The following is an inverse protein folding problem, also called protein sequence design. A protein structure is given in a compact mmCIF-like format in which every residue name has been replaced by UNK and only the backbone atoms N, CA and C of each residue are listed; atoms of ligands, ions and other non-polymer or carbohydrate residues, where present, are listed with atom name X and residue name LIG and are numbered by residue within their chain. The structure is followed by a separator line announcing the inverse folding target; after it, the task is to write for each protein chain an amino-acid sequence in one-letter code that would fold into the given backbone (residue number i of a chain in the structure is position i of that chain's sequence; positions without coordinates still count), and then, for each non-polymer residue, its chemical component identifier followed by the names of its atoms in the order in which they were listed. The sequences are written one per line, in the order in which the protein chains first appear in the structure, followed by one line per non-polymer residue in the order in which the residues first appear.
data_IF_404437220013
#
_entry.id   IF_404437220013
#
_cell.length_a   1.000
_cell.length_b   1.000
_cell.length_c   1.000
_cell.angle_alpha   90.00
_cell.angle_beta   90.00
_cell.angle_gamma   90.00
#
_symmetry.space_group_name_H-M   'P 1'
#
loop_
_entity.id
_entity.type
_entity.pdbx_description
1 polymer ?
#
# COMPACT_ATOMS: atom_id res chain seq x y z
N UNK A 1 -36.33 -2.59 -14.90
CA UNK A 1 -34.95 -1.89 -15.03
C UNK A 1 -34.34 -2.82 -13.37
N UNK A 2 -32.70 -2.73 -13.47
CA UNK A 2 -32.67 -3.30 -12.32
C UNK A 2 -32.17 -1.96 -11.34
N UNK A 3 -32.21 -1.51 -10.16
CA UNK A 3 -31.75 -0.28 -9.30
C UNK A 3 -31.07 -0.74 -8.22
N UNK A 4 -29.31 -0.49 -8.15
CA UNK A 4 -28.38 -0.58 -6.44
C UNK A 4 -28.47 0.43 -5.59
N UNK A 5 -29.02 0.69 -4.62
CA UNK A 5 -28.76 1.04 -3.35
C UNK A 5 -27.56 1.49 -3.31
N UNK A 6 -27.06 2.50 -3.44
CA UNK A 6 -25.45 2.91 -2.94
C UNK A 6 -25.21 2.82 -2.10
N UNK A 7 -26.13 2.87 -0.79
CA UNK A 7 -26.15 2.70 0.71
C UNK A 7 -25.69 1.55 1.03
N UNK A 8 -26.14 0.32 0.29
CA UNK A 8 -26.20 -0.82 1.16
C UNK A 8 -25.91 -2.03 -0.08
N UNK A 9 -26.43 -1.94 -1.40
CA UNK A 9 -26.31 -2.91 -2.22
C UNK A 9 -27.38 -3.44 -2.48
N UNK A 10 -28.75 -3.15 -1.87
CA UNK A 10 -29.94 -3.48 -2.09
C UNK A 10 -30.35 -3.19 -3.49
N UNK A 11 -30.29 -4.62 -4.17
CA UNK A 11 -31.02 -4.26 -6.13
C UNK A 11 -32.62 -4.56 -5.95
N UNK A 12 -32.87 -3.65 -6.39
CA UNK A 12 -34.40 -4.04 -6.39
C UNK A 12 -34.61 -4.03 -8.13
N UNK A 13 -35.97 -4.55 -8.51
CA UNK A 13 -36.27 -4.73 -10.00
C UNK A 13 -37.63 -4.50 -9.97
N UNK A 14 -37.77 -3.13 -10.64
CA UNK A 14 -38.84 -2.32 -11.12
C UNK A 14 -38.70 -1.13 -12.45
N UNK A 15 -39.88 -1.28 -12.67
CA UNK A 15 -39.47 0.32 -13.95
C UNK A 15 -39.40 1.72 -13.72
N UNK A 16 -39.18 1.87 -12.01
CA UNK A 16 -38.60 2.57 -11.15
C UNK A 16 -38.12 2.64 -10.31
N UNK A 17 -36.99 3.28 -9.72
CA UNK A 17 -36.22 3.12 -8.75
C UNK A 17 -37.77 3.28 -7.49
N UNK A 18 -37.86 2.21 -6.06
CA UNK A 18 -38.64 2.51 -5.16
C UNK A 18 -38.27 3.93 -4.44
N UNK A 19 -38.98 4.39 -3.74
CA UNK A 19 -39.32 6.10 -3.07
C UNK A 19 -38.44 5.86 -1.66
N UNK A 20 -38.24 4.83 -1.45
CA UNK A 20 -37.70 4.16 -0.18
C UNK A 20 -36.50 2.85 -0.58
N UNK A 21 -34.93 2.66 0.26
CA UNK A 21 -34.93 1.32 0.13
C UNK A 21 -35.65 0.38 1.13
N UNK A 22 -35.88 -0.89 1.09
CA UNK A 22 -36.37 -1.95 1.60
C UNK A 22 -35.70 -2.12 2.41
N UNK A 23 -34.24 -2.19 2.58
CA UNK A 23 -33.26 -2.66 3.13
C UNK A 23 -33.08 -1.42 4.42
N UNK A 24 -32.63 -0.24 4.25
CA UNK A 24 -31.57 0.24 5.23
C UNK A 24 -32.42 1.81 4.98
N UNK A 25 -33.83 1.88 4.27
CA UNK A 25 -34.58 3.38 4.37
C UNK A 25 -34.24 4.45 3.63
N UNK A 26 -32.98 4.31 2.81
CA UNK A 26 -32.26 5.73 2.37
C UNK A 26 -33.18 5.67 1.05
N UNK A 27 -33.36 6.82 0.63
CA UNK A 27 -34.30 7.68 -0.44
C UNK A 27 -33.88 7.14 -1.84
N UNK A 28 -35.15 7.43 -2.93
CA UNK A 28 -34.79 6.90 -4.56
C UNK A 28 -33.60 7.51 -4.67
N UNK A 29 -32.96 8.51 -4.06
CA UNK A 29 -32.02 9.25 -5.23
C UNK A 29 -30.54 8.50 -4.57
N UNK A 30 -30.29 7.60 -3.68
CA UNK A 30 -29.55 6.94 -4.11
C UNK A 30 -29.42 5.68 -4.12
N UNK A 31 -30.72 5.17 -5.26
CA UNK A 31 -30.46 3.91 -6.20
C UNK A 31 -29.91 4.65 -7.90
N UNK A 32 -28.71 3.56 -8.20
CA UNK A 32 -28.66 3.43 -9.33
C UNK A 32 -28.88 2.50 -10.43
N UNK A 33 -29.54 3.04 -11.46
CA UNK A 33 -29.63 2.01 -12.64
C UNK A 33 -28.99 1.19 -13.04
N UNK A 34 -29.08 -0.11 -12.65
CA UNK A 34 -27.85 -0.66 -13.65
C UNK A 34 -28.59 -1.16 -15.00
N UNK A 35 -27.29 -0.39 -15.95
CA UNK A 35 -27.36 -0.84 -17.26
C UNK A 35 -26.92 -2.06 -17.69
N UNK A 36 -26.92 -3.34 -17.94
CA UNK A 36 -27.22 -4.19 -18.18
C UNK A 36 -24.94 -4.49 -18.42
N UNK A 37 -24.65 -3.43 -18.51
CA UNK A 37 -23.01 -3.78 -18.19
C UNK A 37 -22.59 -3.70 -17.06
N UNK A 38 -21.88 -4.76 -16.19
CA UNK A 38 -21.28 -4.54 -15.06
C UNK A 38 -20.08 -3.12 -14.92
N UNK A 39 -20.84 -2.08 -14.17
CA UNK A 39 -19.94 -1.03 -14.23
C UNK A 39 -19.64 -0.94 -12.58
N UNK A 40 -17.84 -0.67 -12.34
CA UNK A 40 -17.77 -0.36 -10.84
C UNK A 40 -18.03 0.99 -10.41
N UNK A 41 -18.46 0.96 -9.06
CA UNK A 41 -19.16 1.86 -8.29
C UNK A 41 -18.07 3.52 -8.27
N UNK A 42 -16.88 2.87 -8.70
CA UNK A 42 -15.90 3.43 -8.59
C UNK A 42 -14.99 3.07 -9.07
N UNK A 43 -13.96 3.94 -10.31
CA UNK A 43 -12.70 3.09 -10.91
C UNK A 43 -11.09 3.18 -9.76
N UNK A 44 -10.85 2.33 -10.00
CA UNK A 44 -10.00 1.76 -8.89
C UNK A 44 -8.36 1.58 -10.08
N UNK A 45 -8.04 2.87 -10.50
CA UNK A 45 -7.14 2.91 -11.22
C UNK A 45 -5.20 4.23 -10.27
N UNK A 46 -4.53 3.58 -10.72
CA UNK A 46 -3.08 4.19 -10.27
C UNK A 46 -3.28 5.33 -10.26
N UNK A 47 -3.07 6.18 -9.26
CA UNK A 47 -3.10 7.72 -9.11
C UNK A 47 -4.45 8.37 -8.97
N UNK A 48 -5.51 7.41 -8.94
CA UNK A 48 -7.25 7.60 -8.63
C UNK A 48 -7.36 9.04 -7.70
N UNK A 49 -5.80 9.27 -6.66
CA UNK A 49 -6.10 10.30 -5.67
C UNK A 49 -5.29 12.14 -6.56
N UNK A 50 -4.80 11.73 -7.73
CA UNK A 50 -4.49 12.86 -8.03
C UNK A 50 -5.54 14.09 -8.46
N UNK A 51 -5.14 15.25 -7.94
CA UNK A 51 -5.91 16.08 -7.83
C UNK A 51 -7.10 16.54 -7.27
N UNK A 52 -7.02 15.75 -5.82
CA UNK A 52 -7.48 15.65 -4.74
C UNK A 52 -6.48 17.32 -3.85
N UNK A 53 -7.63 17.02 -2.70
CA UNK A 53 -7.12 18.76 -1.77
C UNK A 53 -5.69 18.29 -0.93
N UNK A 54 -4.61 18.76 -1.12
CA UNK A 54 -3.60 18.78 -0.58
C UNK A 54 -3.57 18.28 0.83
N UNK A 55 -4.50 18.55 1.79
CA UNK A 55 -4.47 17.65 3.22
C UNK A 55 -4.84 16.22 3.07
N UNK A 56 -5.74 15.93 1.90
CA UNK A 56 -5.87 14.30 2.15
C UNK A 56 -4.80 13.28 1.13
N UNK A 57 -3.74 14.31 0.51
CA UNK A 57 -2.87 13.61 -0.01
C UNK A 57 -1.79 13.91 0.70
N UNK A 58 -1.28 14.26 1.82
CA UNK A 58 -0.57 14.96 2.72
C UNK A 58 -0.88 13.59 4.09
N UNK A 59 -2.06 12.87 3.98
CA UNK A 59 -2.37 11.87 4.80
C UNK A 59 -2.64 10.58 4.07
N UNK A 60 -2.15 10.72 2.93
CA UNK A 60 -2.35 9.21 2.48
C UNK A 60 -1.05 9.00 2.49
N UNK A 61 0.00 10.00 2.09
CA UNK A 61 1.48 9.85 1.72
C UNK A 61 2.11 9.79 3.58
N UNK A 62 1.43 10.37 4.13
CA UNK A 62 2.03 9.93 5.97
C UNK A 62 1.47 8.28 6.13
N UNK A 63 -0.14 7.78 5.77
CA UNK A 63 -0.13 6.90 5.83
C UNK A 63 0.82 5.39 5.60
N UNK A 64 0.91 6.06 3.70
CA UNK A 64 1.93 4.96 3.10
C UNK A 64 3.17 5.00 3.89
N UNK A 65 4.24 6.09 4.27
CA UNK A 65 5.24 6.06 5.04
C UNK A 65 5.19 5.42 6.34
N UNK A 66 4.38 5.49 6.99
CA UNK A 66 3.56 4.50 8.42
C UNK A 66 3.81 3.20 7.70
N UNK A 67 2.85 2.33 6.68
CA UNK A 67 2.40 1.11 6.57
C UNK A 67 4.10 0.82 6.43
N UNK A 68 4.71 1.32 5.36
CA UNK A 68 6.38 0.82 4.90
C UNK A 68 7.20 1.03 6.41
N UNK A 69 6.68 1.33 7.20
CA UNK A 69 7.78 1.65 8.56
C UNK A 69 7.65 0.39 8.95
N UNK A 70 6.24 -0.06 9.46
CA UNK A 70 5.64 -1.34 10.24
C UNK A 70 6.19 -2.38 9.53
N UNK A 71 6.09 -2.75 8.15
CA UNK A 71 6.81 -3.87 7.51
C UNK A 71 7.97 -4.38 8.28
N UNK A 72 8.77 -2.98 8.41
CA UNK A 72 10.50 -3.83 8.92
C UNK A 72 10.14 -3.53 10.09
N UNK A 73 9.50 -2.71 10.92
CA UNK A 73 9.32 -2.96 12.32
C UNK A 73 8.69 -4.36 13.02
N UNK A 74 7.87 -4.64 12.21
CA UNK A 74 7.32 -5.85 12.50
C UNK A 74 8.08 -7.51 11.76
N UNK A 75 9.06 -7.17 10.91
CA UNK A 75 10.37 -8.02 10.62
C UNK A 75 10.97 -8.13 11.86
N UNK A 76 11.54 -6.97 11.97
CA UNK A 76 12.87 -7.11 13.31
C UNK A 76 11.71 -7.62 14.40
N UNK A 77 10.79 -7.30 14.72
CA UNK A 77 10.41 -8.13 16.34
C UNK A 77 10.16 -9.16 15.59
N UNK A 78 9.87 -9.90 14.54
CA UNK A 78 9.46 -11.40 14.34
C UNK A 78 11.25 -12.16 14.78
N UNK A 79 12.13 -11.11 14.29
CA UNK A 79 13.43 -11.94 14.33
C UNK A 79 14.10 -11.89 16.19
N UNK A 80 13.19 -11.14 16.69
CA UNK A 80 13.11 -11.29 18.27
C UNK A 80 12.67 -12.07 18.82
N UNK A 81 11.69 -12.47 18.52
CA UNK A 81 10.96 -13.08 18.91
C UNK A 81 11.23 -14.74 18.86
N UNK A 82 11.86 -15.08 17.69
CA UNK A 82 12.47 -16.49 17.27
C UNK A 82 13.74 -16.93 18.06
N UNK A 83 14.31 -15.78 18.25
CA UNK A 83 15.55 -15.56 19.05
C UNK A 83 15.48 -15.80 20.56
N UNK A 84 14.19 -15.70 20.99
CA UNK A 84 13.51 -15.61 22.34
C UNK A 84 13.48 -16.95 22.73
N UNK A 85 12.61 -17.92 21.89
CA UNK A 85 12.39 -18.88 21.70
C UNK A 85 10.66 -18.80 21.63
N UNK A 86 9.92 -18.02 20.87
CA UNK A 86 8.76 -17.62 20.67
C UNK A 86 8.17 -18.13 19.10
N UNK A 87 8.22 -19.04 18.57
CA UNK A 87 8.12 -19.39 16.93
C UNK A 87 6.21 -18.43 16.85
N UNK A 88 5.22 -18.59 17.83
CA UNK A 88 4.16 -18.79 17.55
C UNK A 88 4.27 -16.98 17.04
N UNK A 89 4.98 -16.67 17.89
CA UNK A 89 4.54 -14.78 17.63
C UNK A 89 5.66 -14.66 16.84
N UNK A 90 6.89 -15.00 16.68
CA UNK A 90 7.63 -14.96 15.25
C UNK A 90 6.41 -14.61 14.08
N UNK A 91 5.87 -15.84 13.90
CA UNK A 91 4.77 -16.15 13.04
C UNK A 91 3.77 -14.96 12.52
N UNK A 92 3.51 -14.65 13.99
CA UNK A 92 2.34 -13.61 13.95
C UNK A 92 2.91 -12.37 13.52
N UNK A 93 3.95 -11.94 13.33
CA UNK A 93 4.71 -10.51 12.95
C UNK A 93 5.10 -10.07 11.81
N UNK A 94 5.36 -11.61 11.56
CA UNK A 94 5.63 -12.34 9.95
C UNK A 94 4.45 -11.76 9.08
N UNK A 95 3.11 -12.27 9.55
CA UNK A 95 2.52 -12.50 9.46
C UNK A 95 1.52 -10.84 8.92
N UNK A 96 1.43 -10.30 9.97
CA UNK A 96 1.42 -8.49 10.21
C UNK A 96 2.57 -7.60 9.79
N UNK A 97 3.63 -7.76 9.62
CA UNK A 97 4.23 -7.44 8.09
C UNK A 97 3.59 -7.63 6.74
N UNK A 98 3.07 -8.68 6.02
CA UNK A 98 2.77 -8.74 4.80
C UNK A 98 1.37 -8.19 5.00
N UNK A 99 0.64 -7.98 6.32
CA UNK A 99 -0.77 -7.27 5.83
C UNK A 99 -0.24 -5.31 5.64
N UNK A 100 0.42 -4.95 6.29
CA UNK A 100 1.48 -3.71 6.25
C UNK A 100 1.39 -3.76 5.15
N UNK A 101 2.42 -4.05 4.36
CA UNK A 101 3.06 -4.36 2.76
C UNK A 101 1.83 -4.34 2.20
N UNK A 102 0.55 -5.35 2.00
CA UNK A 102 -1.05 -4.82 1.34
C UNK A 102 -1.45 -3.57 1.38
N UNK A 103 -1.43 -3.08 2.96
CA UNK A 103 -2.21 -1.68 3.29
C UNK A 103 -0.88 -0.68 2.26
N UNK A 104 0.36 -0.48 2.74
CA UNK A 104 1.21 0.24 1.41
C UNK A 104 1.40 0.22 0.16
N UNK A 105 1.14 -1.13 -0.26
CA UNK A 105 0.81 -1.30 -1.44
C UNK A 105 -0.63 -0.49 -1.87
N UNK A 106 -1.98 -0.58 -1.35
CA UNK A 106 -3.21 0.00 -1.88
C UNK A 106 -2.23 1.51 -1.28
N UNK A 107 -2.32 2.34 -0.61
CA UNK A 107 -1.71 3.72 -0.91
C UNK A 107 -0.91 4.28 -1.78
N UNK A 108 0.11 3.27 -2.28
CA UNK A 108 0.83 3.77 -3.18
C UNK A 108 0.36 3.41 -3.90
N UNK A 109 -0.95 2.78 -4.07
CA UNK A 109 -1.68 2.79 -6.20
C UNK A 109 -3.04 4.11 -5.89
N UNK A 110 -3.37 4.45 -4.63
CA UNK A 110 -4.39 5.65 -4.60
C UNK A 110 -3.42 6.92 -5.18
N UNK A 111 -1.81 7.09 -4.62
CA UNK A 111 -1.01 8.49 -5.13
C UNK A 111 -0.61 8.38 -6.41
N UNK A 112 0.09 6.80 -6.85
CA UNK A 112 0.09 7.22 -7.75
C UNK A 112 1.36 8.01 -8.32
N UNK A 113 2.10 7.97 -7.01
CA UNK A 113 3.88 8.81 -7.16
C UNK A 113 4.74 7.55 -7.26
N UNK A 114 4.79 6.75 -6.81
CA UNK A 114 5.61 5.59 -6.48
C UNK A 114 5.47 4.38 -7.79
N UNK A 115 4.57 4.26 -7.88
CA UNK A 115 4.16 3.45 -8.97
C UNK A 115 3.14 4.18 -9.72
N UNK A 116 3.45 3.39 -11.67
CA UNK A 116 2.98 3.55 -12.62
C UNK A 116 2.06 2.16 -13.11
N UNK A 117 0.65 2.53 -13.87
CA UNK A 117 0.50 1.62 -14.68
C UNK A 117 1.07 0.95 -15.67
N UNK A 118 2.31 1.04 -15.65
CA UNK A 118 3.02 0.27 -16.95
C UNK A 118 4.50 -0.21 -15.95
N UNK A 119 4.09 -1.13 -16.28
CA UNK A 119 5.33 -2.31 -16.01
C UNK A 119 7.04 -1.97 -16.15
N UNK A 120 6.95 -1.57 -17.60
CA UNK A 120 8.37 -0.77 -18.45
C UNK A 120 8.89 0.13 -17.14
N UNK A 121 7.76 1.33 -16.93
CA UNK A 121 8.18 2.66 -16.48
C UNK A 121 8.70 2.34 -15.29
N UNK A 122 7.89 1.46 -14.22
CA UNK A 122 8.05 1.21 -12.88
C UNK A 122 9.62 0.52 -13.18
N UNK A 123 10.01 -0.64 -13.93
CA UNK A 123 11.47 -0.90 -13.38
C UNK A 123 12.65 0.25 -13.92
N UNK A 124 12.02 0.94 -15.41
CA UNK A 124 13.10 1.92 -15.55
C UNK A 124 13.53 3.03 -14.03
N UNK A 125 12.25 3.22 -13.41
CA UNK A 125 12.41 3.97 -11.66
C UNK A 125 12.78 3.59 -10.82
N UNK A 126 12.61 1.86 -10.66
CA UNK A 126 13.27 1.52 -9.48
C UNK A 126 14.85 1.15 -9.58
N UNK A 127 15.37 0.72 -11.06
CA UNK A 127 16.86 0.18 -11.58
C UNK A 127 17.47 2.03 -10.91
N UNK A 128 16.94 3.39 -11.43
CA UNK A 128 17.48 4.29 -10.96
C UNK A 128 17.31 4.77 -9.61
N UNK A 129 16.35 4.20 -8.45
CA UNK A 129 16.20 4.29 -7.36
C UNK A 129 17.39 3.37 -6.54
N UNK A 130 17.53 2.18 -7.27
CA UNK A 130 18.06 0.98 -6.68
C UNK A 130 19.82 1.24 -6.98
N UNK A 131 19.99 2.18 -8.06
CA UNK A 131 21.76 2.43 -8.22
C UNK A 131 21.85 3.80 -6.77
N UNK A 132 20.82 4.78 -6.92
CA UNK A 132 20.97 6.07 -5.67
C UNK A 132 21.05 5.25 -4.63
N UNK A 133 20.33 4.39 -4.22
CA UNK A 133 20.11 3.71 -3.09
C UNK A 133 21.59 2.75 -2.14
N UNK A 134 22.41 2.22 -3.60
CA UNK A 134 23.18 1.52 -3.35
C UNK A 134 24.38 1.99 -2.62
N UNK A 135 24.72 3.44 -3.65
CA UNK A 135 25.43 4.43 -3.50
C UNK A 135 25.74 4.55 -1.95
N UNK A 136 24.72 5.44 -1.48
CA UNK A 136 24.11 5.91 -0.34
C UNK A 136 24.37 5.01 0.50
N UNK A 137 24.08 3.86 0.79
CA UNK A 137 24.59 2.58 1.38
C UNK A 137 26.03 2.35 1.62
N UNK A 138 26.30 2.49 0.30
CA UNK A 138 28.15 2.17 0.37
C UNK A 138 28.88 3.09 1.24
N UNK A 139 28.22 4.62 0.81
CA UNK A 139 29.11 5.75 1.66
C UNK A 139 28.91 5.90 3.12
N UNK A 140 27.83 4.96 3.75
CA UNK A 140 27.77 4.75 5.14
C UNK A 140 28.39 3.67 5.47
N UNK A 141 28.41 2.81 4.92
CA UNK A 141 29.13 1.18 5.09
C UNK A 141 31.00 1.87 5.47
N UNK A 142 31.27 2.98 4.79
CA UNK A 142 32.64 3.43 4.47
C UNK A 142 33.08 4.22 6.16
N UNK A 143 31.72 5.08 6.36
CA UNK A 143 31.84 5.66 7.34
C UNK A 143 31.61 5.03 8.69
N UNK A 144 30.96 4.17 8.79
CA UNK A 144 30.63 3.02 9.64
C UNK A 144 32.01 2.26 10.12
N UNK A 145 32.72 1.72 8.54
CA UNK A 145 34.41 1.29 8.97
C UNK A 145 35.24 2.29 9.43
N UNK A 146 35.31 3.63 9.09
CA UNK A 146 35.89 4.68 9.72
C UNK A 146 36.39 4.48 11.00
N UNK A 147 34.74 4.37 11.67
CA UNK A 147 34.76 4.39 13.30
C UNK A 147 34.95 3.74 13.84
N UNK A 148 35.36 2.18 13.50
CA UNK A 148 35.15 1.18 13.77
C UNK A 148 34.29 0.33 14.05
N UNK A 149 33.06 0.29 13.56
CA UNK A 149 31.61 0.19 13.74
C UNK A 149 31.08 -0.70 12.75
N UNK A 150 32.19 -2.19 13.15
CA UNK A 150 32.01 -3.29 11.96
C UNK A 150 30.35 -3.77 11.80
N UNK A 151 29.38 -4.15 12.78
CA UNK A 151 28.50 -4.49 12.58
C UNK A 151 27.48 -3.30 12.05
N UNK A 152 27.63 -2.63 12.23
CA UNK A 152 26.98 -1.31 10.83
C UNK A 152 27.22 -1.63 9.32
N UNK A 153 29.04 -1.70 9.54
CA UNK A 153 29.58 -1.79 8.59
C UNK A 153 28.92 -2.97 7.56
N UNK A 154 29.44 -3.76 8.30
CA UNK A 154 29.04 -5.47 7.70
C UNK A 154 27.89 -5.43 7.13
N UNK A 155 26.54 -5.08 8.19
CA UNK A 155 25.05 -4.98 7.65
C UNK A 155 24.76 -4.05 6.60
N UNK A 156 25.11 -2.94 6.38
CA UNK A 156 25.03 -1.69 5.25
C UNK A 156 25.55 -1.95 4.10
N UNK A 157 27.02 -2.64 4.20
CA UNK A 157 27.51 -2.90 2.76
C UNK A 157 26.95 -4.42 2.21
N UNK A 158 26.40 -5.15 3.10
CA UNK A 158 25.18 -6.25 2.76
C UNK A 158 24.40 -6.13 1.87
N UNK A 159 23.70 -5.05 2.37
CA UNK A 159 22.70 -4.39 1.23
C UNK A 159 22.78 -3.85 0.59
N UNK A 160 24.21 -2.99 0.70
CA UNK A 160 24.73 -2.80 -0.22
C UNK A 160 24.87 -3.11 -1.89
N UNK A 161 25.89 -4.33 -1.70
CA UNK A 161 25.50 -5.54 -2.54
C UNK A 161 24.28 -6.28 -2.97
N UNK A 162 23.49 -6.60 -2.37
CA UNK A 162 22.19 -7.27 -2.78
C UNK A 162 21.43 -5.75 -4.04
N UNK A 163 21.48 -4.70 -3.43
CA UNK A 163 21.04 -3.98 -4.39
C UNK A 163 21.69 -3.44 -5.86
N UNK A 164 22.88 -3.70 -5.78
CA UNK A 164 23.96 -3.71 -6.91
C UNK A 164 23.95 -4.77 -8.02
N UNK A 165 22.73 -6.04 -8.06
CA UNK A 165 22.37 -6.75 -9.03
C UNK A 165 21.44 -6.92 -9.54
#
# INVERSE_FOLDING_TARGET
MKFVCSVCGYVYEGEQAPERCPQCGAPAEKFVAQSGEKTWASEHVVGVAQGVSEDILEDLRANFNGECSEVGMYLAMARVAYREGYPEIGMYYEKAAYEEAEHAAKFAELLGEVVTDSTKKNLELRVEAENGATAGKMDLAKKAKALNLDAIHDTVHEMARDEAR
#
